data_IF_628821132211
#
_entry.id   IF_628821132211
#
_cell.length_a   1.000
_cell.length_b   1.000
_cell.length_c   1.000
_cell.angle_alpha   90.00
_cell.angle_beta   90.00
_cell.angle_gamma   90.00
#
_symmetry.space_group_name_H-M   'P 1'
#
loop_
_entity.id
_entity.type
_entity.pdbx_description
1 polymer ?
#
# COMPACT_ATOMS: atom_id res chain seq x y z
N UNK A 1 20.67 -39.74 36.26
CA UNK A 1 21.57 -39.16 35.21
C UNK A 1 21.24 -38.26 34.08
N UNK A 2 21.91 -37.12 34.01
CA UNK A 2 22.26 -36.21 32.97
C UNK A 2 22.21 -34.59 33.59
N UNK A 3 23.05 -34.24 34.41
CA UNK A 3 23.63 -32.79 34.50
C UNK A 3 23.68 -32.18 33.38
N UNK A 4 23.00 -31.44 32.51
CA UNK A 4 23.24 -30.25 31.51
C UNK A 4 24.06 -28.53 32.22
N UNK A 5 25.30 -28.29 31.99
CA UNK A 5 25.64 -27.18 32.68
C UNK A 5 25.86 -25.98 31.43
N UNK A 6 25.38 -24.56 31.60
CA UNK A 6 25.01 -23.37 31.24
C UNK A 6 26.52 -22.58 31.10
N UNK A 7 27.05 -22.43 30.23
CA UNK A 7 28.15 -21.71 29.91
C UNK A 7 27.94 -19.95 29.62
N UNK A 8 28.02 -19.27 30.21
CA UNK A 8 27.88 -17.74 29.77
C UNK A 8 29.16 -17.20 30.11
N UNK A 9 29.71 -16.50 29.12
CA UNK A 9 30.73 -15.42 28.48
C UNK A 9 30.47 -14.06 28.68
N UNK A 10 30.71 -13.14 29.61
CA UNK A 10 30.77 -11.65 29.56
C UNK A 10 32.40 -11.40 29.32
N UNK A 11 32.22 -10.26 28.25
CA UNK A 11 32.99 -9.70 28.01
C UNK A 11 32.81 -7.90 27.74
N UNK A 12 33.13 -7.41 28.49
CA UNK A 12 33.26 -5.82 28.60
C UNK A 12 35.24 -5.16 28.07
N UNK A 13 35.16 -4.71 27.40
CA UNK A 13 36.06 -3.44 27.34
C UNK A 13 35.48 -2.12 27.08
N UNK A 14 35.63 -0.59 28.12
CA UNK A 14 35.55 0.30 28.30
C UNK A 14 37.18 1.14 27.39
N UNK A 15 36.40 2.65 26.89
CA UNK A 15 37.51 3.39 26.46
C UNK A 15 38.17 4.19 27.36
N UNK A 16 38.80 5.28 26.97
CA UNK A 16 38.92 6.20 26.31
C UNK A 16 40.44 7.00 25.80
N UNK A 17 40.49 7.22 24.61
CA UNK A 17 41.11 8.80 24.05
C UNK A 17 42.34 9.32 24.94
N UNK A 18 42.99 10.03 24.11
CA UNK A 18 44.05 11.32 24.10
C UNK A 18 43.68 12.08 22.90
N UNK A 19 43.92 13.65 22.66
CA UNK A 19 43.64 14.18 21.65
C UNK A 19 45.17 14.62 21.55
N UNK A 20 45.49 14.86 20.38
CA UNK A 20 46.53 16.23 19.95
C UNK A 20 46.63 16.98 18.52
N UNK A 21 46.19 18.28 19.20
CA UNK A 21 45.74 19.51 17.92
C UNK A 21 47.47 20.26 17.95
N UNK A 22 47.81 20.20 16.50
CA UNK A 22 49.22 20.81 16.30
C UNK A 22 48.93 21.91 15.52
N UNK A 23 49.01 23.31 14.62
CA UNK A 23 48.85 24.26 14.46
C UNK A 23 50.26 24.50 13.83
N UNK A 24 51.11 24.41 13.00
CA UNK A 24 52.37 25.33 12.46
C UNK A 24 51.98 26.41 11.10
N UNK A 25 52.05 27.24 10.80
CA UNK A 25 52.25 28.27 10.18
C UNK A 25 53.47 28.10 8.85
N UNK A 26 52.91 28.30 7.58
CA UNK A 26 53.71 28.26 6.82
C UNK A 26 53.07 28.80 5.24
N UNK A 27 53.51 30.12 5.27
CA UNK A 27 53.30 31.00 4.03
C UNK A 27 54.28 30.78 2.79
N UNK A 28 54.26 30.84 1.83
CA UNK A 28 54.21 32.02 1.04
C UNK A 28 53.34 31.86 -0.29
N UNK A 29 53.17 33.47 -0.29
CA UNK A 29 52.05 33.75 -1.94
C UNK A 29 53.08 33.41 -3.33
N UNK A 30 51.77 32.83 -3.70
CA UNK A 30 51.46 33.08 -5.24
C UNK A 30 50.05 33.38 -5.72
N UNK A 31 49.71 34.49 -5.99
CA UNK A 31 49.07 34.47 -7.36
C UNK A 31 48.03 33.79 -7.47
N UNK A 32 46.69 33.32 -7.05
CA UNK A 32 45.64 33.12 -7.66
C UNK A 32 44.44 33.79 -7.55
N UNK A 33 43.46 34.42 -8.59
CA UNK A 33 42.56 35.00 -9.13
C UNK A 33 41.46 33.85 -8.66
N UNK A 34 40.29 34.50 -7.80
CA UNK A 34 39.49 33.56 -7.23
C UNK A 34 38.60 32.85 -8.53
N UNK A 35 38.35 31.63 -8.43
CA UNK A 35 37.38 30.72 -9.37
C UNK A 35 36.65 30.04 -7.98
N UNK A 36 35.29 30.80 -7.43
CA UNK A 36 34.41 30.33 -6.79
C UNK A 36 34.50 28.72 -7.67
N UNK A 37 34.72 28.00 -7.25
CA UNK A 37 34.06 26.42 -7.78
C UNK A 37 33.21 26.14 -6.54
N UNK A 38 31.62 26.57 -6.71
CA UNK A 38 30.87 25.26 -6.02
C UNK A 38 30.65 24.05 -6.21
N UNK A 39 30.76 23.15 -5.61
CA UNK A 39 30.73 21.86 -5.95
C UNK A 39 29.42 21.49 -6.75
N UNK A 40 29.50 21.00 -8.07
CA UNK A 40 28.65 20.80 -8.94
C UNK A 40 27.84 19.38 -8.29
N UNK A 41 26.80 19.69 -7.48
CA UNK A 41 25.70 18.76 -7.24
C UNK A 41 24.84 18.30 -8.26
N UNK A 42 25.60 18.16 -9.59
CA UNK A 42 25.45 17.16 -11.04
C UNK A 42 25.60 15.74 -11.06
N UNK A 43 25.97 15.17 -9.86
CA UNK A 43 25.57 13.59 -9.75
C UNK A 43 24.38 13.29 -9.92
N UNK A 44 23.92 13.39 -10.53
CA UNK A 44 23.07 12.64 -11.18
C UNK A 44 23.56 11.45 -11.62
N UNK A 45 23.42 10.05 -10.89
CA UNK A 45 23.64 9.30 -11.71
C UNK A 45 22.52 9.21 -12.05
N UNK A 46 22.74 9.09 -13.53
CA UNK A 46 21.93 8.51 -14.51
C UNK A 46 22.35 7.17 -14.26
N UNK A 47 21.06 6.20 -13.54
CA UNK A 47 20.86 5.17 -13.47
C UNK A 47 20.10 4.90 -14.42
N UNK A 48 20.54 3.69 -15.55
CA UNK A 48 20.54 3.58 -16.73
C UNK A 48 18.87 2.76 -16.20
N UNK A 49 18.24 3.81 -17.22
CA UNK A 49 16.83 3.58 -17.42
C UNK A 49 17.01 2.07 -18.46
N UNK A 50 16.94 1.15 -17.38
CA UNK A 50 17.07 -0.62 -18.22
C UNK A 50 15.39 -0.66 -18.50
N UNK A 51 15.47 -0.52 -20.27
CA UNK A 51 14.36 -0.65 -20.96
C UNK A 51 13.46 -2.24 -20.29
N UNK A 52 12.95 -2.01 -19.23
CA UNK A 52 12.41 -3.25 -18.69
C UNK A 52 12.53 -2.83 -16.93
N UNK A 53 11.63 -1.67 -16.44
CA UNK A 53 11.46 -1.32 -15.12
C UNK A 53 10.52 -2.66 -14.79
N UNK A 54 10.90 -3.39 -13.60
CA UNK A 54 9.95 -4.24 -12.51
C UNK A 54 9.55 -3.58 -12.39
N UNK A 55 8.29 -4.56 -12.09
CA UNK A 55 6.84 -3.40 -10.86
C UNK A 55 7.56 -3.84 -9.42
N UNK A 56 7.94 -3.19 -8.55
CA UNK A 56 7.99 -3.24 -7.29
C UNK A 56 7.24 -3.88 -6.19
N UNK A 57 7.62 -4.82 -5.38
CA UNK A 57 6.81 -5.34 -5.00
C UNK A 57 6.38 -4.23 -3.37
N UNK A 58 6.53 -3.10 -3.72
CA UNK A 58 5.86 -1.95 -2.44
C UNK A 58 5.07 -0.95 -3.43
N UNK A 59 5.87 -0.58 -3.92
CA UNK A 59 5.73 1.20 -4.88
C UNK A 59 5.00 0.54 -6.06
N UNK A 60 4.65 -0.66 -6.35
CA UNK A 60 4.57 -1.14 -8.07
C UNK A 60 4.72 0.02 -8.67
N UNK A 61 4.07 -0.41 -9.96
CA UNK A 61 4.61 0.75 -11.29
C UNK A 61 3.62 1.96 -11.49
N UNK A 62 4.31 2.97 -11.51
CA UNK A 62 3.25 4.04 -12.15
C UNK A 62 3.50 4.54 -13.26
N UNK A 63 2.27 4.24 -14.60
CA UNK A 63 2.29 5.15 -15.79
C UNK A 63 1.53 6.05 -15.70
N UNK A 64 1.66 6.80 -17.06
CA UNK A 64 0.60 7.62 -17.77
C UNK A 64 0.81 7.55 -19.42
N UNK A 65 -0.53 6.76 -19.69
CA UNK A 65 -0.80 6.67 -20.88
C UNK A 65 0.33 6.02 -22.15
N UNK A 66 1.30 5.29 -21.71
CA UNK A 66 1.96 4.31 -21.98
C UNK A 66 1.75 3.36 -22.11
N UNK A 67 2.62 2.37 -22.92
CA UNK A 67 2.48 0.91 -23.03
C UNK A 67 2.77 0.26 -21.42
N UNK A 68 2.52 -0.06 -21.01
CA UNK A 68 2.43 -0.63 -19.79
C UNK A 68 4.22 -1.78 -19.96
N UNK A 69 5.18 -1.56 -18.35
CA UNK A 69 5.91 -2.75 -18.92
C UNK A 69 5.95 -3.95 -18.86
N UNK A 70 4.39 -4.26 -18.20
CA UNK A 70 4.07 -5.66 -18.72
C UNK A 70 2.36 -5.29 -18.80
N UNK A 71 2.07 -6.41 -19.62
CA UNK A 71 0.65 -6.47 -20.02
C UNK A 71 -0.13 -7.00 -18.66
N UNK A 72 -1.25 -6.43 -18.25
CA UNK A 72 -2.02 -6.32 -16.95
C UNK A 72 -3.11 -7.66 -17.42
N UNK A 73 -3.23 -8.64 -16.72
CA UNK A 73 -3.83 -9.73 -16.25
C UNK A 73 -5.63 -8.91 -16.06
N UNK A 74 -5.44 -8.12 -14.99
CA UNK A 74 -6.69 -7.30 -14.77
C UNK A 74 -6.74 -6.00 -14.67
N UNK A 75 -8.43 -5.44 -15.02
CA UNK A 75 -8.06 -4.16 -14.60
C UNK A 75 -9.01 -3.77 -13.86
N UNK A 76 -8.73 -2.84 -12.77
CA UNK A 76 -9.40 -2.34 -11.25
C UNK A 76 -9.77 -0.75 -12.23
N UNK A 77 -11.00 -0.38 -11.92
CA UNK A 77 -11.04 1.24 -12.33
C UNK A 77 -11.49 1.96 -11.18
N UNK A 78 -10.72 3.12 -10.76
CA UNK A 78 -11.33 4.15 -9.59
C UNK A 78 -12.05 5.76 -9.58
N UNK A 79 -12.98 5.51 -9.25
CA UNK A 79 -14.38 6.25 -9.44
C UNK A 79 -14.54 6.88 -8.68
N UNK A 80 -14.71 8.01 -8.70
CA UNK A 80 -15.89 9.35 -8.44
C UNK A 80 -17.32 9.09 -8.97
N UNK A 81 -18.41 8.99 -8.47
CA UNK A 81 -19.64 9.27 -8.85
C UNK A 81 -20.49 9.74 -7.77
N UNK A 82 -21.31 10.93 -8.41
CA UNK A 82 -22.30 11.87 -7.63
C UNK A 82 -23.16 11.08 -6.93
N UNK A 83 -23.60 10.90 -5.91
CA UNK A 83 -25.33 10.74 -5.13
C UNK A 83 -26.21 11.83 -5.35
N UNK A 84 -27.60 11.46 -6.03
CA UNK A 84 -28.52 12.47 -6.10
C UNK A 84 -29.15 13.03 -4.71
N UNK A 85 -28.84 11.96 -3.86
CA UNK A 85 -29.20 12.54 -2.18
C UNK A 85 -28.48 13.00 -1.51
N UNK A 86 -26.84 13.04 -1.62
CA UNK A 86 -26.30 13.21 -0.54
C UNK A 86 -24.95 14.32 -1.32
N UNK A 87 -24.42 15.00 -0.35
CA UNK A 87 -23.20 16.13 -0.80
C UNK A 87 -21.81 15.45 -0.91
N UNK A 88 -21.69 14.41 -0.47
CA UNK A 88 -20.52 13.09 -0.48
C UNK A 88 -20.80 12.25 -1.91
N UNK A 89 -19.81 12.89 -2.58
CA UNK A 89 -20.47 11.24 -3.94
C UNK A 89 -19.98 9.97 -3.56
N UNK A 90 -19.98 9.07 -4.22
CA UNK A 90 -19.65 7.54 -4.17
C UNK A 90 -18.49 7.91 -4.57
N UNK A 91 -17.27 6.84 -4.03
CA UNK A 91 -15.71 6.31 -4.21
C UNK A 91 -15.65 5.16 -4.26
N UNK A 92 -15.20 4.44 -4.75
CA UNK A 92 -15.17 2.99 -5.37
C UNK A 92 -14.20 2.19 -6.19
N UNK A 93 -13.78 1.09 -5.92
CA UNK A 93 -13.16 0.14 -7.05
C UNK A 93 -14.05 -0.62 -8.05
N UNK A 94 -14.31 -0.59 -9.30
CA UNK A 94 -14.63 -1.30 -10.56
C UNK A 94 -13.87 -2.26 -10.76
N UNK A 95 -14.24 -3.27 -10.56
CA UNK A 95 -14.97 -4.36 -9.73
C UNK A 95 -14.55 -4.23 -7.92
N UNK A 96 -15.44 -4.15 -7.13
CA UNK A 96 -14.80 -3.61 -6.11
C UNK A 96 -14.55 -5.16 -5.44
N UNK A 97 -15.06 -5.90 -5.78
CA UNK A 97 -14.75 -7.74 -5.55
C UNK A 97 -13.49 -8.26 -6.80
N UNK A 98 -12.64 -8.62 -6.55
CA UNK A 98 -11.69 -9.42 -7.79
C UNK A 98 -11.27 -10.53 -7.72
N UNK A 99 -11.29 -12.09 -7.91
CA UNK A 99 -10.65 -13.31 -7.61
C UNK A 99 -9.68 -12.73 -8.98
N UNK A 100 -8.45 -13.31 -8.73
CA UNK A 100 -7.09 -13.54 -9.24
C UNK A 100 -6.42 -14.60 -8.96
N UNK A 101 -5.30 -14.95 -9.49
CA UNK A 101 -4.53 -16.06 -9.38
C UNK A 101 -3.09 -15.60 -8.60
N UNK A 102 -2.31 -16.24 -7.92
CA UNK A 102 -1.17 -15.68 -7.60
C UNK A 102 -0.64 -15.73 -8.73
N UNK A 103 0.23 -14.45 -8.63
CA UNK A 103 1.44 -13.84 -9.79
C UNK A 103 0.85 -12.74 -11.03
N UNK A 104 -0.62 -12.68 -10.67
CA UNK A 104 -1.46 -11.43 -11.65
C UNK A 104 -0.96 -10.29 -11.49
N UNK A 105 -0.91 -9.14 -12.56
CA UNK A 105 -0.50 -8.32 -12.70
C UNK A 105 -2.21 -7.27 -12.83
N UNK A 106 -2.54 -6.60 -11.54
CA UNK A 106 -3.60 -5.72 -11.82
C UNK A 106 -3.17 -4.29 -11.92
N UNK A 107 -3.87 -3.75 -13.49
CA UNK A 107 -3.82 -2.67 -13.54
C UNK A 107 -5.18 -1.38 -12.91
N UNK A 108 -4.41 -0.77 -11.81
CA UNK A 108 -5.67 0.16 -11.35
C UNK A 108 -5.55 1.75 -12.01
N UNK A 109 -6.77 1.56 -12.67
CA UNK A 109 -6.76 2.82 -13.59
C UNK A 109 -7.38 3.83 -12.89
N UNK A 110 -7.10 4.91 -12.81
CA UNK A 110 -7.51 5.94 -12.39
C UNK A 110 -8.40 7.07 -13.62
N UNK A 111 -9.92 6.38 -13.60
CA UNK A 111 -10.85 7.10 -14.17
C UNK A 111 -11.47 8.02 -13.89
N UNK A 112 -11.66 8.31 -12.27
CA UNK A 112 -11.78 9.50 -12.03
C UNK A 112 -10.28 9.98 -10.94
N UNK A 113 -10.03 11.69 -10.86
CA UNK A 113 -8.59 11.80 -10.52
C UNK A 113 -8.57 11.75 -8.35
N UNK A 114 -7.52 11.58 -8.18
CA UNK A 114 -7.60 12.27 -6.82
C UNK A 114 -7.20 10.73 -6.08
N UNK A 115 -7.24 9.26 -6.69
CA UNK A 115 -6.95 7.89 -5.79
C UNK A 115 -5.66 7.25 -5.22
N UNK A 116 -5.68 5.97 -4.70
CA UNK A 116 -4.51 5.61 -4.47
C UNK A 116 -4.93 4.32 -4.41
N UNK A 117 -4.39 3.35 -3.81
CA UNK A 117 -4.30 1.98 -3.86
C UNK A 117 -3.59 1.89 -2.24
N UNK A 118 -3.88 0.99 -1.43
CA UNK A 118 -2.80 0.53 -0.78
C UNK A 118 -3.47 -0.86 0.58
N UNK A 119 -2.14 -1.68 0.70
CA UNK A 119 -3.13 -2.82 1.73
C UNK A 119 -3.28 -2.17 2.83
N UNK A 120 -4.30 -3.12 3.64
CA UNK A 120 -4.92 -2.79 5.21
C UNK A 120 -3.85 -3.66 5.92
N UNK A 121 -2.82 -2.89 6.26
CA UNK A 121 -1.26 -3.41 7.05
C UNK A 121 -1.36 -2.52 7.96
N UNK A 122 -0.37 -3.21 9.22
CA UNK A 122 -0.46 -2.60 10.30
C UNK A 122 1.14 -1.23 10.47
N UNK A 123 1.25 -1.39 8.99
CA UNK A 123 2.85 -0.61 8.97
C UNK A 123 2.16 0.79 8.77
N UNK A 124 0.83 0.57 8.05
CA UNK A 124 -0.44 2.14 7.80
C UNK A 124 -1.32 2.46 8.59
N UNK A 125 -1.24 1.87 10.18
CA UNK A 125 -1.73 1.99 11.31
C UNK A 125 -3.39 1.12 11.43
N UNK A 126 -3.18 -0.03 10.70
CA UNK A 126 -4.59 -0.59 10.17
C UNK A 126 -4.15 -2.43 11.16
N UNK A 127 -5.44 -2.56 11.20
CA UNK A 127 -5.63 -4.20 11.71
C UNK A 127 -5.20 -4.95 10.02
N UNK A 128 -4.18 -6.25 10.43
CA UNK A 128 -3.94 -6.71 9.06
C UNK A 128 -5.16 -7.13 8.39
N UNK A 129 -5.48 -6.81 7.49
CA UNK A 129 -6.14 -7.62 6.99
C UNK A 129 -5.83 -7.55 4.50
N UNK A 130 -4.90 -7.84 5.17
CA UNK A 130 -3.94 -9.25 3.75
C UNK A 130 -2.90 -9.69 4.57
N UNK A 131 -2.89 -11.19 3.66
CA UNK A 131 -1.60 -12.28 4.06
C UNK A 131 -0.55 -11.93 4.74
N UNK A 132 -0.01 -12.31 6.13
CA UNK A 132 0.68 -12.33 6.91
C UNK A 132 1.84 -11.98 6.02
N UNK A 133 2.33 -12.33 4.94
CA UNK A 133 3.72 -12.21 4.14
C UNK A 133 3.43 -11.26 3.12
N UNK A 134 2.52 -10.72 3.04
CA UNK A 134 2.40 -9.85 1.72
C UNK A 134 3.12 -8.63 2.57
N UNK A 135 3.70 -7.86 1.66
CA UNK A 135 4.12 -6.53 1.87
C UNK A 135 3.45 -5.69 2.21
N UNK A 136 3.68 -4.73 2.74
CA UNK A 136 3.15 -3.21 3.09
C UNK A 136 3.33 -2.45 1.71
N UNK A 137 2.17 -2.62 0.50
CA UNK A 137 2.09 -1.89 -0.78
C UNK A 137 0.95 -0.53 -0.40
N UNK A 138 1.31 0.29 -1.40
CA UNK A 138 1.14 1.58 -1.54
C UNK A 138 1.65 2.02 -2.79
N UNK A 139 0.63 2.72 -3.49
CA UNK A 139 0.60 3.94 -4.79
C UNK A 139 0.53 5.03 -4.46
N UNK A 140 1.01 5.85 -5.00
CA UNK A 140 0.92 7.31 -4.67
C UNK A 140 -0.40 7.88 -5.12
N UNK A 141 -0.60 8.80 -4.55
CA UNK A 141 -2.27 9.84 -5.39
C UNK A 141 -1.98 9.95 -6.24
N UNK A 142 -2.61 9.34 -7.33
CA UNK A 142 -2.91 9.85 -9.22
C UNK A 142 -4.11 10.47 -9.42
N UNK A 143 -3.77 11.03 -10.46
CA UNK A 143 -4.25 12.14 -11.27
C UNK A 143 -5.38 11.05 -12.44
N UNK A 144 -5.96 11.59 -12.85
CA UNK A 144 -7.29 10.97 -13.34
C UNK A 144 -5.93 10.47 -15.59
N UNK A 145 -6.86 9.31 -15.66
CA UNK A 145 -5.94 8.87 -16.86
C UNK A 145 -4.97 8.15 -16.37
N UNK A 146 -4.19 8.34 -15.23
CA UNK A 146 -3.20 7.39 -14.91
C UNK A 146 -3.04 6.55 -14.82
N UNK A 147 -1.92 5.48 -14.39
CA UNK A 147 -2.21 4.03 -13.70
C UNK A 147 -1.33 3.38 -12.94
N UNK A 148 -1.49 2.69 -12.45
CA UNK A 148 -0.30 2.23 -10.73
C UNK A 148 -0.91 0.63 -11.34
N UNK A 149 0.08 -0.32 -11.24
CA UNK A 149 0.59 -1.51 -11.41
C UNK A 149 0.80 -2.45 -10.42
N UNK A 150 0.74 -3.49 -9.91
CA UNK A 150 0.74 -3.96 -9.07
C UNK A 150 0.57 -6.01 -9.00
N UNK A 151 1.44 -6.71 -8.66
CA UNK A 151 1.36 -7.57 -9.18
C UNK A 151 1.28 -8.62 -7.48
N UNK A 152 0.30 -9.30 -7.58
CA UNK A 152 -0.29 -10.02 -6.03
C UNK A 152 0.47 -11.17 -6.37
N UNK A 153 1.66 -11.76 -5.54
CA UNK A 153 2.10 -12.61 -5.47
C UNK A 153 1.88 -14.01 -4.49
N UNK A 154 1.15 -13.04 -3.23
CA UNK A 154 1.16 -13.65 -2.27
C UNK A 154 -0.43 -14.29 -2.15
N UNK A 155 -0.61 -15.86 -2.09
CA UNK A 155 -1.86 -16.49 -2.22
C UNK A 155 -2.80 -15.27 -0.51
N UNK A 156 -4.03 -15.73 -0.81
CA UNK A 156 -5.23 -15.37 0.74
C UNK A 156 -5.94 -13.68 0.04
N UNK A 157 -6.70 -13.63 0.89
CA UNK A 157 -7.37 -12.28 0.89
C UNK A 157 -6.55 -11.36 0.98
N UNK A 158 -6.75 -9.99 0.44
CA UNK A 158 -5.99 -8.70 0.48
C UNK A 158 -7.12 -7.31 0.45
N UNK A 159 -7.54 -7.36 1.43
CA UNK A 159 -8.60 -5.60 1.46
C UNK A 159 -7.68 -4.81 1.19
N UNK A 160 -8.04 -3.81 0.06
CA UNK A 160 -7.53 -2.81 -0.39
C UNK A 160 -8.56 -1.59 -0.04
N UNK A 161 -7.68 -0.24 -0.06
CA UNK A 161 -8.41 1.03 0.43
C UNK A 161 -7.65 2.35 -0.51
N UNK A 162 -8.67 3.44 -0.87
CA UNK A 162 -7.82 4.31 -1.29
C UNK A 162 -8.11 5.17 0.21
N UNK A 163 -6.97 5.83 0.67
CA UNK A 163 -6.19 6.78 1.99
C UNK A 163 -7.30 7.59 1.89
N UNK A 164 -7.48 8.25 1.03
CA UNK A 164 -8.31 9.73 0.97
C UNK A 164 -10.12 9.76 1.01
N UNK A 165 -10.24 8.21 0.73
CA UNK A 165 -11.55 8.31 0.81
C UNK A 165 -12.13 6.91 1.17
N UNK A 166 -11.78 6.21 1.99
CA UNK A 166 -12.10 5.54 2.80
C UNK A 166 -12.48 5.37 3.19
N UNK A 167 -12.95 6.18 4.81
CA UNK A 167 -14.22 6.44 5.24
C UNK A 167 -15.24 6.69 5.03
N UNK A 168 -14.73 6.84 3.28
CA UNK A 168 -17.15 7.01 2.63
C UNK A 168 -17.17 5.88 1.78
N UNK A 169 -15.83 4.78 2.06
CA UNK A 169 -16.62 3.14 1.39
C UNK A 169 -15.36 3.36 0.43
N UNK A 170 -14.65 3.90 -0.08
CA UNK A 170 -13.70 3.39 -1.29
C UNK A 170 -12.63 2.18 -0.80
N UNK A 171 -12.97 0.98 -0.46
CA UNK A 171 -12.75 0.07 -0.19
C UNK A 171 -13.04 -1.61 -1.22
N UNK A 172 -12.35 -2.16 -1.24
CA UNK A 172 -12.23 -3.41 -2.10
C UNK A 172 -11.86 -4.53 -1.36
N UNK A 173 -11.49 -5.39 -1.90
CA UNK A 173 -11.66 -7.17 -1.91
C UNK A 173 -10.47 -8.12 -2.85
N UNK A 174 -9.41 -8.32 -3.00
CA UNK A 174 -8.86 -8.62 -4.13
C UNK A 174 -8.65 -10.66 -3.08
N UNK A 175 -9.20 -11.65 -3.83
CA UNK A 175 -8.97 -12.37 -3.27
C UNK A 175 -7.88 -13.10 -4.43
N UNK A 176 -7.04 -13.49 -4.06
CA UNK A 176 -5.15 -14.02 -4.61
C UNK A 176 -5.29 -15.78 -4.56
N UNK A 177 -5.89 -16.49 -5.24
CA UNK A 177 -5.63 -17.92 -5.50
C UNK A 177 -7.05 -18.74 -4.34
N UNK A 178 -6.93 -18.71 -3.25
CA UNK A 178 -7.73 -18.81 -2.11
C UNK A 178 -8.11 -18.21 -0.76
N UNK A 179 -9.85 -17.95 -0.49
CA UNK A 179 -10.63 -17.36 0.05
C UNK A 179 -9.88 -17.54 1.90
N UNK A 180 -8.67 -17.14 1.67
CA UNK A 180 -7.91 -17.30 3.07
C UNK A 180 -7.36 -16.09 3.61
N UNK A 181 -6.65 -16.23 5.05
CA UNK A 181 -6.41 -15.03 5.78
C UNK A 181 -6.73 -14.21 6.47
N UNK A 182 -6.35 -13.43 7.28
CA UNK A 182 -6.75 -12.21 7.61
C UNK A 182 -7.84 -11.59 7.52
N UNK A 183 -8.17 -11.28 6.49
CA UNK A 183 -9.14 -10.73 5.41
C UNK A 183 -10.38 -11.52 5.32
N UNK A 184 -10.14 -12.76 5.57
CA UNK A 184 -11.74 -13.32 5.73
C UNK A 184 -12.15 -13.82 6.57
N UNK A 185 -11.73 -13.14 8.15
CA UNK A 185 -12.59 -13.12 9.38
C UNK A 185 -13.49 -11.85 8.80
N UNK A 186 -14.36 -11.87 10.19
CA UNK A 186 -15.05 -10.46 9.75
C UNK A 186 -14.38 -9.19 10.38
N UNK A 187 -14.98 -8.00 9.68
CA UNK A 187 -14.71 -6.75 9.97
C UNK A 187 -14.77 -6.35 10.98
N UNK A 188 -13.46 -6.48 11.49
CA UNK A 188 -12.92 -6.22 13.36
C UNK A 188 -12.48 -7.19 13.96
N UNK A 189 -12.40 -8.29 13.05
CA UNK A 189 -12.00 -9.37 14.31
C UNK A 189 -10.32 -9.99 13.20
N UNK A 190 -9.64 -8.90 12.82
CA UNK A 190 -8.84 -8.96 12.64
C UNK A 190 -7.58 -8.48 13.33
N UNK A 191 -6.31 -9.42 12.98
CA UNK A 191 -5.20 -9.18 14.23
C UNK A 191 -4.53 -7.74 13.88
N UNK A 192 -4.01 -7.36 14.84
CA UNK A 192 -2.88 -6.32 15.00
C UNK A 192 -3.05 -5.80 16.07
N UNK A 193 -1.80 -4.72 16.16
CA UNK A 193 -1.36 -4.18 17.75
C UNK A 193 -2.64 -3.30 18.13
N UNK A 194 -3.03 -3.12 19.48
CA UNK A 194 -3.79 -2.16 20.03
C UNK A 194 -4.36 -0.93 19.64
N UNK A 195 -3.25 -0.41 19.00
CA UNK A 195 -3.33 0.97 18.16
C UNK A 195 -3.94 0.86 16.49
N UNK A 196 -3.57 -0.21 16.29
CA UNK A 196 -3.97 -0.24 15.00
C UNK A 196 -5.60 -0.12 14.98
N UNK A 197 -6.21 0.60 13.77
CA UNK A 197 -7.67 0.55 13.24
C UNK A 197 -7.93 -0.42 12.36
N UNK A 198 -9.35 -1.14 12.31
CA UNK A 198 -9.90 -1.31 11.64
C UNK A 198 -10.65 -0.66 10.78
N UNK A 199 -11.57 -1.83 9.34
CA UNK A 199 -12.43 -0.53 9.01
C UNK A 199 -13.65 -0.10 9.34
N UNK A 200 -13.81 0.91 9.64
CA UNK A 200 -14.68 1.76 10.41
C UNK A 200 -15.99 2.37 9.50
N UNK A 201 -16.87 3.05 9.73
CA UNK A 201 -17.47 4.10 9.46
C UNK A 201 -18.42 3.42 7.65
N UNK A 202 -18.63 4.00 6.56
CA UNK A 202 -18.86 3.73 5.33
C UNK A 202 -18.21 2.04 4.74
N UNK A 203 -16.81 2.08 5.09
CA UNK A 203 -15.66 1.16 4.34
C UNK A 203 -15.94 -0.03 5.37
N UNK A 204 -16.26 -0.34 6.58
CA UNK A 204 -16.56 -1.45 7.38
C UNK A 204 -17.86 -1.85 6.93
N UNK A 205 -18.95 -1.13 6.13
CA UNK A 205 -20.09 -1.37 5.80
C UNK A 205 -19.99 -1.99 4.64
N UNK A 206 -19.32 -1.39 3.48
CA UNK A 206 -18.79 -1.76 1.74
C UNK A 206 -18.36 -3.25 2.46
N UNK A 207 -16.99 -3.07 3.08
CA UNK A 207 -16.05 -4.58 3.23
C UNK A 207 -17.23 -5.84 4.00
N UNK A 208 -18.26 -5.71 4.78
CA UNK A 208 -19.42 -6.47 5.53
C UNK A 208 -20.43 -7.03 4.46
N UNK A 209 -20.37 -6.24 3.09
CA UNK A 209 -21.37 -6.80 2.50
C UNK A 209 -21.88 -8.25 1.65
N UNK A 210 -22.36 -8.74 2.02
CA UNK A 210 -22.40 -10.61 1.82
C UNK A 210 -21.94 -10.82 0.06
N UNK A 211 -21.99 -9.67 -0.99
CA UNK A 211 -21.68 -9.57 -1.89
C UNK A 211 -19.74 -9.84 -1.92
N UNK A 212 -19.24 -9.56 -1.19
CA UNK A 212 -17.64 -9.19 -0.95
C UNK A 212 -17.20 -10.56 -0.08
N UNK A 213 -18.50 -11.39 0.52
CA UNK A 213 -17.65 -12.56 0.87
C UNK A 213 -16.47 -13.34 0.14
N UNK A 214 -15.65 -13.57 0.41
CA UNK A 214 -14.21 -14.09 0.03
C UNK A 214 -14.75 -15.54 -1.14
N UNK A 215 -15.53 -16.62 -0.43
CA UNK A 215 -15.88 -17.37 -1.26
C UNK A 215 -17.14 -16.63 -1.91
N UNK A 216 -18.25 -15.44 -2.33
CA UNK A 216 -18.68 -15.40 -3.50
C UNK A 216 -17.83 -14.39 -4.35
N UNK A 217 -16.91 -13.88 -3.97
CA UNK A 217 -15.47 -13.24 -5.22
C UNK A 217 -15.36 -14.63 -5.76
N UNK A 218 -15.06 -15.42 -5.20
CA UNK A 218 -14.53 -16.61 -5.73
C UNK A 218 -15.46 -17.73 -6.82
N UNK A 219 -16.48 -17.12 -6.33
CA UNK A 219 -17.53 -18.18 -7.21
C UNK A 219 -17.97 -16.66 -8.62
N UNK A 220 -17.96 -15.72 -7.72
CA UNK A 220 -18.49 -14.94 -9.01
C UNK A 220 -17.34 -14.35 -10.43
N UNK A 221 -16.34 -14.44 -9.42
CA UNK A 221 -14.87 -14.24 -10.58
C UNK A 221 -14.93 -12.82 -9.89
N UNK A 222 -15.63 -11.64 -10.13
CA UNK A 222 -15.53 -10.31 -10.01
C UNK A 222 -16.96 -9.66 -9.17
N UNK A 223 -16.93 -8.55 -8.70
CA UNK A 223 -18.46 -8.01 -7.95
C UNK A 223 -18.59 -6.40 -8.07
N UNK A 224 -18.94 -6.55 -9.02
CA UNK A 224 -19.41 -4.70 -8.97
C UNK A 224 -20.03 -3.73 -7.95
N UNK A 225 -19.73 -2.57 -7.67
CA UNK A 225 -19.97 -1.55 -7.37
C UNK A 225 -21.47 -1.54 -7.46
N UNK A 226 -22.26 -1.85 -8.10
CA UNK A 226 -23.40 -1.20 -8.27
C UNK A 226 -24.28 -3.31 -8.13
N UNK A 227 -23.84 -4.20 -7.75
CA UNK A 227 -24.40 -5.38 -7.15
C UNK A 227 -24.08 -5.82 -5.70
N UNK A 228 -23.59 -4.72 -5.07
CA UNK A 228 -23.74 -4.38 -3.25
C UNK A 228 -24.63 -3.78 -3.00
N UNK A 229 -25.23 -4.42 -1.70
CA UNK A 229 -26.85 -3.54 -1.25
C UNK A 229 -26.61 -2.14 -0.75
N UNK A 230 -27.44 -1.54 -1.29
CA UNK A 230 -27.66 -0.12 -1.22
C UNK A 230 -27.14 0.38 0.06
N UNK A 231 -27.82 0.04 1.31
CA UNK A 231 -27.07 -0.09 2.66
C UNK A 231 -25.73 -0.27 3.14
N UNK A 232 -25.28 -1.36 2.29
CA UNK A 232 -23.46 -1.09 2.31
C UNK A 232 -23.13 -0.14 1.62
N UNK A 233 -23.53 0.63 1.08
CA UNK A 233 -23.14 2.12 0.28
C UNK A 233 -23.54 3.12 0.96
N UNK A 234 -24.38 3.12 1.88
CA UNK A 234 -25.15 4.15 2.53
C UNK A 234 -23.93 4.89 3.47
N UNK A 235 -23.93 6.32 3.06
CA UNK A 235 -22.75 7.15 4.02
C UNK A 235 -23.11 6.93 5.40
N UNK A 236 -22.31 6.20 6.25
CA UNK A 236 -21.98 6.37 7.53
C UNK A 236 -21.09 7.15 8.19
N UNK A 237 -21.18 7.98 8.66
CA UNK A 237 -20.37 9.15 9.70
C UNK A 237 -20.03 8.37 10.92
N UNK A 238 -20.44 7.66 11.53
CA UNK A 238 -20.38 7.11 12.49
C UNK A 238 -19.52 5.87 12.81
N UNK A 239 -18.56 5.27 13.77
CA UNK A 239 -17.64 3.62 13.21
C UNK A 239 -19.29 2.60 13.30
N UNK A 240 -18.55 1.68 13.21
CA UNK A 240 -19.37 0.57 13.23
C UNK A 240 -19.77 -0.24 14.93
N UNK A 241 -20.83 0.14 15.09
CA UNK A 241 -21.52 -0.63 16.18
C UNK A 241 -21.67 0.35 17.43
N UNK A 242 -21.38 2.18 17.04
CA UNK A 242 -22.14 2.56 17.48
C UNK A 242 -23.52 3.74 16.84
N UNK A 243 -24.52 4.12 17.41
CA UNK A 243 -25.55 4.63 16.88
C UNK A 243 -25.67 6.64 17.32
#
# INVERSE_FOLDING_TARGET
>A
MGRRQVLTALGAAAMPAVAGCSSESNEPDENTTSADTEPDMNGTTQQEQTNGQAIEPRFGYVGTGEEPPVEPDHTVQLLIREREEAPIPQFYFEPTGLAIEPGDTVRFQMTTPHHNVNAYHPAFGYTQRVPESAPAYSSPVLGAGEYWLYTFETEGVHNIMCAPHELFGMVGSIVVGSPTGPAASAVGEAPGPSEARPPEFTAGLVLSDPALAPENIVEAGSVSWDDLAPESKALRLAPIGEE
#
